data_IF_894025153624
#
_entry.id   IF_894025153624
#
_cell.length_a   1.000
_cell.length_b   1.000
_cell.length_c   1.000
_cell.angle_alpha   90.00
_cell.angle_beta   90.00
_cell.angle_gamma   90.00
#
_symmetry.space_group_name_H-M   'P 1'
#
loop_
_entity.id
_entity.type
_entity.pdbx_description
1 polymer ?
#
# COMPACT_ATOMS: atom_id res chain seq x y z
N UNK A 1 -7.16 55.07 19.16
CA UNK A 1 -7.62 53.45 18.90
C UNK A 1 -7.37 52.82 17.96
N UNK A 2 -6.11 51.95 17.89
CA UNK A 2 -5.55 51.12 17.03
C UNK A 2 -6.59 50.26 16.19
N UNK A 3 -7.34 50.07 15.82
CA UNK A 3 -8.33 49.05 15.38
C UNK A 3 -7.72 48.05 14.64
N UNK A 4 -8.29 46.63 15.99
CA UNK A 4 -7.68 45.22 14.90
C UNK A 4 -8.18 44.83 14.38
N UNK A 5 -7.15 44.80 13.05
CA UNK A 5 -8.28 43.84 12.28
C UNK A 5 -7.96 42.47 12.44
N UNK A 6 -9.16 41.85 12.94
CA UNK A 6 -9.13 40.68 13.38
C UNK A 6 -9.27 39.85 11.47
N UNK A 7 -8.01 39.49 11.64
CA UNK A 7 -7.57 38.55 10.45
C UNK A 7 -9.10 36.81 10.59
N UNK A 8 -9.21 37.25 9.52
CA UNK A 8 -10.97 36.06 8.70
C UNK A 8 -10.06 34.89 9.18
N UNK A 9 -10.31 34.03 9.95
CA UNK A 9 -10.34 32.45 10.07
C UNK A 9 -10.05 31.93 8.17
N UNK A 10 -10.09 31.13 7.88
CA UNK A 10 -9.97 30.90 6.43
C UNK A 10 -11.09 29.41 6.78
N UNK A 11 -11.80 30.28 5.68
CA UNK A 11 -13.42 29.99 5.88
C UNK A 11 -13.20 27.97 5.61
N UNK A 12 -13.78 27.32 6.33
CA UNK A 12 -13.57 26.12 6.83
C UNK A 12 -14.43 25.64 5.39
N UNK A 13 -13.88 24.86 4.39
CA UNK A 13 -13.60 24.40 3.06
C UNK A 13 -14.99 23.36 3.42
N UNK A 14 -15.95 23.04 3.37
CA UNK A 14 -17.20 22.28 3.55
C UNK A 14 -16.91 21.22 2.82
N UNK A 15 -16.13 20.09 3.11
CA UNK A 15 -16.25 18.89 1.97
C UNK A 15 -17.08 17.39 2.75
N UNK A 16 -17.58 16.47 1.61
CA UNK A 16 -17.90 15.62 1.99
C UNK A 16 -17.32 14.50 1.77
N UNK A 17 -17.47 13.35 2.77
CA UNK A 17 -16.75 12.04 2.42
C UNK A 17 -17.57 11.38 1.15
N UNK A 18 -16.83 11.16 0.02
CA UNK A 18 -18.00 10.18 -0.59
C UNK A 18 -17.34 9.49 -1.49
N UNK A 19 -17.65 8.41 -2.21
CA UNK A 19 -17.37 7.43 -3.06
C UNK A 19 -18.09 8.34 -4.47
N UNK A 20 -17.63 8.40 -5.44
CA UNK A 20 -17.43 8.99 -6.72
C UNK A 20 -17.33 8.15 -7.86
N UNK A 21 -17.91 7.18 -8.81
CA UNK A 21 -17.82 6.26 -9.50
C UNK A 21 -18.06 7.36 -10.92
N UNK A 22 -16.82 7.47 -11.87
CA UNK A 22 -16.77 8.15 -13.06
C UNK A 22 -16.65 6.81 -14.53
N UNK A 23 -17.81 7.64 -14.97
CA UNK A 23 -18.18 6.74 -16.25
C UNK A 23 -18.37 5.32 -16.50
N UNK A 24 -18.85 4.54 -15.01
CA UNK A 24 -19.15 3.60 -14.41
C UNK A 24 -17.68 2.67 -14.31
N UNK A 25 -16.42 2.93 -14.48
CA UNK A 25 -15.16 2.02 -15.00
C UNK A 25 -14.17 2.70 -13.63
N UNK A 26 -14.20 3.73 -13.07
CA UNK A 26 -13.25 4.57 -12.22
C UNK A 26 -14.16 4.94 -11.15
N UNK A 27 -13.52 4.17 -9.74
CA UNK A 27 -13.74 4.76 -8.10
C UNK A 27 -13.06 5.49 -7.16
N UNK A 28 -13.77 6.44 -7.15
CA UNK A 28 -12.45 7.39 -6.25
C UNK A 28 -13.30 7.52 -4.82
N UNK A 29 -12.38 7.32 -3.61
CA UNK A 29 -13.21 7.62 -2.27
C UNK A 29 -12.38 8.77 -1.97
N UNK A 30 -12.87 10.25 -1.32
CA UNK A 30 -12.70 11.16 -1.19
C UNK A 30 -12.51 11.85 -0.90
N UNK A 31 -12.00 13.20 -0.15
CA UNK A 31 -12.75 14.22 0.42
C UNK A 31 -13.58 14.99 -1.16
N UNK A 32 -15.11 15.22 -1.27
CA UNK A 32 -15.95 15.74 -2.20
C UNK A 32 -16.48 17.18 -1.92
N UNK A 33 -16.50 17.49 -3.19
CA UNK A 33 -16.88 19.22 -2.68
C UNK A 33 -17.00 20.04 -4.36
N UNK A 34 -18.19 20.65 -4.75
CA UNK A 34 -18.65 21.35 -5.67
C UNK A 34 -17.92 22.79 -5.96
N UNK A 35 -17.20 22.97 -6.74
CA UNK A 35 -16.10 23.92 -7.21
C UNK A 35 -16.52 24.76 -8.45
N UNK A 36 -16.79 25.94 -8.59
CA UNK A 36 -16.62 26.56 -10.15
C UNK A 36 -15.02 26.51 -10.79
N UNK A 37 -14.85 25.98 -12.11
CA UNK A 37 -13.78 25.58 -12.26
C UNK A 37 -13.84 25.46 -14.25
N UNK A 38 -12.39 25.86 -14.53
CA UNK A 38 -12.89 26.35 -16.44
C UNK A 38 -13.79 26.95 -16.95
N UNK A 39 -14.93 28.06 -15.89
CA UNK A 39 -16.29 28.13 -16.64
C UNK A 39 -17.15 27.54 -16.56
N UNK A 40 -17.06 26.46 -15.73
CA UNK A 40 -18.05 25.55 -15.35
C UNK A 40 -18.50 24.79 -13.98
N UNK A 41 -19.36 24.39 -13.10
CA UNK A 41 -19.65 23.59 -11.94
C UNK A 41 -18.85 22.44 -12.06
N UNK A 42 -18.00 21.96 -11.23
CA UNK A 42 -17.32 20.85 -11.31
C UNK A 42 -17.27 19.98 -9.99
N UNK A 43 -17.28 18.84 -9.95
CA UNK A 43 -16.96 18.09 -8.93
C UNK A 43 -15.53 18.15 -8.39
N UNK A 44 -14.93 18.69 -7.28
CA UNK A 44 -13.25 18.38 -6.75
C UNK A 44 -13.57 17.09 -6.08
N UNK A 45 -12.67 15.85 -6.30
CA UNK A 45 -12.43 14.82 -5.34
C UNK A 45 -11.36 14.94 -4.60
N UNK A 46 -10.28 15.18 -3.88
CA UNK A 46 -9.81 14.78 -3.07
C UNK A 46 -9.61 13.46 -2.53
N UNK A 47 -8.91 12.67 -3.18
CA UNK A 47 -8.02 10.95 -2.64
C UNK A 47 -7.09 11.15 -1.97
N UNK A 48 -7.58 10.27 -1.06
CA UNK A 48 -6.07 10.19 -0.07
C UNK A 48 -5.17 9.07 -0.59
N UNK A 49 -3.98 9.38 0.02
CA UNK A 49 -2.88 8.41 0.03
C UNK A 49 -2.61 7.96 1.20
N UNK A 50 -3.10 6.61 1.13
CA UNK A 50 -2.92 5.96 2.62
C UNK A 50 -1.74 5.08 3.00
N UNK A 51 -0.84 5.72 3.78
CA UNK A 51 0.02 4.48 4.10
C UNK A 51 0.04 3.77 5.59
N UNK A 52 0.21 2.30 5.75
CA UNK A 52 0.08 2.15 6.91
C UNK A 52 1.40 1.60 7.45
N UNK A 53 1.93 2.43 8.29
CA UNK A 53 3.67 2.69 8.80
C UNK A 53 3.57 1.08 9.41
N UNK A 54 4.47 -0.12 9.03
CA UNK A 54 4.86 -1.07 9.50
C UNK A 54 4.51 -1.77 10.63
N UNK A 55 4.10 -3.10 11.33
CA UNK A 55 4.42 -3.25 12.46
C UNK A 55 6.17 -3.18 12.97
N UNK A 56 6.72 -2.70 14.17
CA UNK A 56 7.41 -3.05 15.15
C UNK A 56 7.71 -4.21 15.45
N UNK A 57 8.47 -4.64 14.61
CA UNK A 57 8.38 -6.44 15.22
C UNK A 57 9.71 -6.54 15.64
N UNK A 58 9.87 -4.88 16.98
CA UNK A 58 11.28 -4.48 18.14
C UNK A 58 9.58 -5.02 19.33
N UNK A 59 8.76 -4.82 19.15
CA UNK A 59 7.97 -4.65 20.12
C UNK A 59 7.71 -6.47 20.30
N UNK A 60 8.47 -6.59 22.09
CA UNK A 60 8.50 -7.88 22.62
C UNK A 60 7.45 -8.55 22.49
N UNK A 61 7.69 -9.66 22.36
CA UNK A 61 6.38 -10.43 22.34
C UNK A 61 5.13 -10.26 23.35
N UNK A 62 3.86 -9.62 22.87
CA UNK A 62 2.64 -9.47 23.65
C UNK A 62 2.00 -8.24 23.33
N UNK A 63 2.36 -7.94 22.27
CA UNK A 63 1.89 -6.05 21.95
C UNK A 63 1.69 -5.96 20.63
N UNK A 64 0.37 -6.58 20.01
CA UNK A 64 0.12 -6.02 19.23
C UNK A 64 -0.20 -4.37 18.51
N UNK A 65 0.91 -3.54 18.17
CA UNK A 65 0.71 -2.33 17.65
C UNK A 65 0.24 -1.84 16.92
N UNK A 66 -0.97 -1.36 17.36
CA UNK A 66 -2.05 -0.99 16.58
C UNK A 66 -1.57 0.00 15.32
N UNK A 67 -1.58 -0.60 14.25
CA UNK A 67 -0.88 -0.02 12.92
C UNK A 67 -1.95 0.84 12.64
N UNK A 68 -1.89 2.58 13.13
CA UNK A 68 -2.72 3.89 12.44
C UNK A 68 -2.77 4.25 10.99
N UNK A 69 -3.63 4.08 10.50
CA UNK A 69 -3.13 4.58 9.04
C UNK A 69 -2.66 5.96 8.78
N UNK A 70 -1.74 6.52 7.84
CA UNK A 70 -1.48 7.40 8.08
C UNK A 70 -1.91 8.10 6.78
N UNK A 71 -2.12 9.67 6.66
CA UNK A 71 -2.21 10.17 4.75
C UNK A 71 -0.92 10.68 4.97
N UNK A 72 -0.48 10.58 3.81
CA UNK A 72 0.74 10.84 3.26
C UNK A 72 0.30 11.95 2.29
N UNK A 73 -0.44 11.57 1.25
CA UNK A 73 -0.73 13.24 0.62
C UNK A 73 -1.96 12.95 -0.38
N UNK A 74 -2.43 13.66 -0.73
CA UNK A 74 -3.62 13.99 -1.63
C UNK A 74 -3.65 14.06 -3.36
N UNK A 75 -3.93 13.22 -3.64
CA UNK A 75 -4.07 13.87 -5.58
C UNK A 75 -5.93 14.17 -5.61
N UNK A 76 -5.80 15.24 -6.07
CA UNK A 76 -6.99 16.34 -6.59
C UNK A 76 -7.49 16.02 -8.15
N UNK A 77 -8.62 15.21 -7.95
CA UNK A 77 -9.68 15.43 -9.30
C UNK A 77 -10.49 16.16 -9.53
N UNK A 78 -11.20 16.30 -11.07
CA UNK A 78 -12.34 17.49 -11.39
C UNK A 78 -12.69 16.59 -12.56
N UNK A 79 -13.87 16.36 -11.81
CA UNK A 79 -14.96 15.98 -13.01
C UNK A 79 -16.33 16.68 -13.24
N UNK A 80 -16.70 16.97 -14.49
CA UNK A 80 -18.04 17.81 -15.12
C UNK A 80 -19.22 17.08 -15.08
N UNK A 81 -20.36 17.25 -14.22
CA UNK A 81 -21.70 16.51 -13.87
C UNK A 81 -21.57 15.06 -14.77
N UNK A 82 -21.73 15.48 -15.93
CA UNK A 82 -21.79 14.44 -16.68
C UNK A 82 -21.17 13.39 -16.94
N UNK A 83 -19.58 13.22 -16.15
CA UNK A 83 -19.36 12.15 -16.26
C UNK A 83 -18.94 10.99 -14.93
N UNK A 84 -20.39 11.51 -13.58
CA UNK A 84 -20.63 11.36 -12.65
C UNK A 84 -21.53 9.74 -13.28
N UNK A 85 -21.35 9.10 -12.74
CA UNK A 85 -21.77 7.67 -12.54
C UNK A 85 -22.82 7.11 -11.69
N UNK A 86 -22.02 7.63 -10.32
CA UNK A 86 -23.12 7.63 -8.99
C UNK A 86 -21.77 8.25 -7.99
N UNK A 87 -22.50 9.17 -6.63
CA UNK A 87 -22.46 9.29 -6.04
C UNK A 87 -22.92 9.01 -4.79
N UNK A 88 -22.12 8.28 -3.98
CA UNK A 88 -22.49 8.12 -2.69
C UNK A 88 -21.35 8.23 -1.35
N UNK A 89 -22.32 8.92 -0.38
CA UNK A 89 -22.14 9.93 0.54
C UNK A 89 -21.58 8.36 1.58
N UNK A 90 -20.40 8.65 2.61
CA UNK A 90 -19.83 8.01 3.25
C UNK A 90 -19.39 8.34 4.77
N UNK A 91 -18.16 7.70 5.57
CA UNK A 91 -17.66 8.41 6.33
C UNK A 91 -15.80 8.19 5.71
N UNK A 92 -15.45 9.27 6.69
CA UNK A 92 -14.15 8.97 6.59
C UNK A 92 -13.14 7.39 6.62
N UNK A 93 -13.85 6.69 7.91
CA UNK A 93 -13.28 5.66 7.78
C UNK A 93 -13.12 4.70 6.62
N UNK A 94 -14.30 4.69 6.15
CA UNK A 94 -14.58 3.66 4.99
C UNK A 94 -14.28 4.41 4.16
N UNK A 95 -13.57 5.61 3.45
CA UNK A 95 -12.55 5.92 2.36
C UNK A 95 -11.16 5.66 2.64
N UNK A 96 -10.65 5.93 4.00
CA UNK A 96 -9.40 5.37 4.52
C UNK A 96 -9.03 3.95 3.70
N UNK A 97 -10.45 3.25 4.39
CA UNK A 97 -10.40 1.26 4.31
C UNK A 97 -9.81 1.58 2.89
N UNK A 98 -10.70 1.89 1.68
CA UNK A 98 -11.16 1.57 0.06
C UNK A 98 -9.81 2.31 -0.14
N UNK A 99 -8.78 3.08 -0.12
CA UNK A 99 -7.65 4.04 -0.46
C UNK A 99 -6.41 3.15 0.39
N UNK A 100 -7.03 2.12 1.52
CA UNK A 100 -5.38 1.30 1.36
C UNK A 100 -4.68 0.68 1.00
N UNK A 101 -3.56 0.82 1.02
CA UNK A 101 -2.43 -0.35 -0.06
C UNK A 101 -3.34 -1.41 -0.08
N UNK A 102 -3.24 -1.88 -1.74
CA UNK A 102 -3.35 -3.63 -1.74
C UNK A 102 -2.47 -4.52 -0.42
N UNK A 103 -2.75 -5.06 0.29
CA UNK A 103 -2.33 -5.80 1.05
C UNK A 103 -2.22 -7.72 -0.21
N UNK A 104 -0.97 -7.89 -0.52
CA UNK A 104 -1.04 -9.64 -1.03
C UNK A 104 -1.24 -10.76 -0.49
N UNK A 105 -2.40 -11.35 -0.85
CA UNK A 105 -3.16 -12.49 -0.20
C UNK A 105 -2.10 -13.50 0.80
N UNK A 106 -0.93 -13.69 0.16
CA UNK A 106 -0.25 -14.34 0.54
C UNK A 106 0.86 -13.70 1.04
N UNK A 107 1.47 -14.31 1.69
CA UNK A 107 3.22 -13.50 2.47
C UNK A 107 4.09 -15.10 1.53
N UNK A 108 5.07 -14.12 0.66
CA UNK A 108 5.09 -15.47 -0.02
C UNK A 108 6.81 -15.97 1.29
N UNK A 109 6.29 -17.17 1.75
CA UNK A 109 7.28 -18.05 2.39
C UNK A 109 8.60 -18.94 1.96
N UNK A 110 9.79 -18.31 2.11
CA UNK A 110 10.53 -18.33 1.24
C UNK A 110 10.63 -20.27 1.28
N UNK A 111 11.01 -21.41 0.31
CA UNK A 111 10.95 -22.20 1.05
C UNK A 111 12.41 -22.87 1.97
N UNK A 112 12.51 -23.58 2.88
CA UNK A 112 13.46 -23.86 3.58
C UNK A 112 14.92 -23.79 3.49
N UNK A 113 16.05 -23.33 3.45
CA UNK A 113 17.45 -23.60 2.66
C UNK A 113 17.43 -25.32 2.65
N UNK A 114 17.35 -25.65 1.88
CA UNK A 114 17.48 -27.49 1.84
C UNK A 114 19.34 -27.77 1.33
N UNK A 115 20.46 -26.45 1.57
CA UNK A 115 21.55 -27.14 0.85
C UNK A 115 22.92 -26.81 2.45
N UNK A 116 22.70 -28.58 2.92
CA UNK A 116 23.81 -28.94 3.54
C UNK A 116 24.77 -29.62 2.70
N UNK A 117 25.71 -29.10 2.62
CA UNK A 117 26.37 -29.71 1.24
C UNK A 117 27.39 -30.28 2.44
N UNK A 118 27.43 -31.47 2.71
CA UNK A 118 28.29 -31.87 3.25
C UNK A 118 27.62 -33.86 3.05
N UNK A 119 27.74 -34.41 2.07
CA UNK A 119 27.75 -35.44 1.55
C UNK A 119 28.02 -35.77 0.39
N UNK A 120 29.53 -35.85 -0.12
CA UNK A 120 29.47 -36.60 -1.20
C UNK A 120 30.60 -35.97 -2.34
N UNK A 121 32.35 -35.77 -1.69
CA UNK A 121 33.40 -36.04 -2.92
C UNK A 121 34.25 -36.99 -1.84
N UNK A 122 33.76 -38.15 -1.85
CA UNK A 122 35.47 -39.10 -1.09
C UNK A 122 34.87 -40.70 -1.47
N UNK A 123 34.41 -40.58 -3.07
CA UNK A 123 34.33 -42.08 -4.24
C UNK A 123 36.05 -41.87 -4.88
N UNK A 124 37.03 -41.16 -4.94
CA UNK A 124 37.97 -41.59 -5.67
C UNK A 124 39.26 -41.96 -5.47
N UNK A 125 38.98 -43.09 -4.17
CA UNK A 125 40.63 -43.66 -3.22
C UNK A 125 40.94 -44.87 -3.09
N UNK A 126 39.53 -45.69 -3.93
CA UNK A 126 39.93 -47.20 -4.00
C UNK A 126 40.30 -47.87 -5.67
N UNK A 127 40.33 -46.94 -6.42
CA UNK A 127 40.66 -48.10 -7.78
C UNK A 127 42.03 -47.69 -8.26
N UNK A 128 42.90 -48.02 -7.28
CA UNK A 128 44.79 -48.35 -7.49
C UNK A 128 45.13 -49.14 -6.75
N UNK A 129 44.26 -50.51 -6.54
CA UNK A 129 45.03 -51.29 -5.90
C UNK A 129 45.78 -52.51 -7.12
N UNK A 130 46.03 -51.97 -7.93
CA UNK A 130 46.64 -52.77 -8.57
C UNK A 130 47.55 -53.98 -8.06
N UNK A 131 47.21 -55.44 -8.33
CA UNK A 131 47.96 -56.06 -7.74
C UNK A 131 49.55 -57.08 -8.10
N UNK A 132 50.63 -56.67 -7.29
CA UNK A 132 51.68 -57.37 -7.53
C UNK A 132 51.39 -59.43 -7.65
N UNK A 133 51.48 -59.70 -8.95
CA UNK A 133 51.26 -61.45 -8.98
C UNK A 133 52.91 -61.24 -10.40
N UNK A 134 53.95 -62.18 -9.57
CA UNK A 134 54.80 -62.81 -9.56
C UNK A 134 54.85 -63.50 -10.97
N UNK A 135 56.09 -63.05 -11.79
CA UNK A 135 56.54 -63.77 -13.13
C UNK A 135 57.33 -65.20 -12.79
N UNK A 136 56.59 -66.03 -13.56
CA UNK A 136 57.68 -67.29 -13.75
C UNK A 136 57.32 -67.87 -15.63
N UNK A 137 58.70 -67.38 -15.99
CA UNK A 137 59.27 -68.67 -16.71
C UNK A 137 60.19 -68.26 -18.20
#
# INVERSE_FOLDING_TARGET
MPETEEAAAPAEVDFEWAIVEIFGHRKHAGRAREEERFGAKMLRIDVPTVVIAGIDLSAEAGGGSQTSPSVTGWTTHWYGGASLFSYTLTDEATVMRINRPYASASRYIAPPHRYDGDAAEDISALDDMDVEEEEPF
#
